data_IF_651874048838
#
_entry.id   IF_651874048838
#
_cell.length_a   1.000
_cell.length_b   1.000
_cell.length_c   1.000
_cell.angle_alpha   90.00
_cell.angle_beta   90.00
_cell.angle_gamma   90.00
#
_symmetry.space_group_name_H-M   'P 1'
#
loop_
_entity.id
_entity.type
_entity.pdbx_description
1 polymer ?
#
# COMPACT_ATOMS: atom_id res chain seq x y z
N UNK A 1 31.71 9.97 -8.84
CA UNK A 1 30.87 10.42 -8.92
C UNK A 1 30.26 9.26 -9.14
N UNK A 2 28.98 9.35 -9.01
CA UNK A 2 28.13 7.91 -9.17
C UNK A 2 27.30 7.96 -10.07
N UNK A 3 27.09 6.87 -11.03
CA UNK A 3 26.48 6.84 -12.06
C UNK A 3 24.85 6.67 -11.91
N UNK A 4 24.51 8.07 -12.49
CA UNK A 4 23.00 8.24 -11.99
C UNK A 4 22.48 7.46 -13.01
N UNK A 5 21.73 6.49 -12.73
CA UNK A 5 20.47 5.51 -13.33
C UNK A 5 19.44 6.55 -13.79
N UNK A 6 19.05 5.86 -14.78
CA UNK A 6 17.70 6.12 -15.90
C UNK A 6 16.44 6.94 -15.08
N UNK A 7 16.47 6.47 -13.61
CA UNK A 7 15.42 7.04 -12.17
C UNK A 7 15.92 7.90 -11.88
N UNK A 8 17.04 8.01 -12.24
CA UNK A 8 17.73 9.36 -11.00
C UNK A 8 17.78 8.82 -9.63
N UNK A 9 18.15 7.67 -9.08
CA UNK A 9 17.75 7.42 -8.10
C UNK A 9 19.56 6.92 -7.81
N UNK A 10 20.09 6.78 -6.44
CA UNK A 10 21.39 6.23 -6.48
C UNK A 10 21.49 4.78 -6.40
N UNK A 11 22.56 3.99 -7.35
CA UNK A 11 22.25 2.89 -7.38
C UNK A 11 21.79 1.72 -6.53
N UNK A 12 21.83 1.81 -5.10
CA UNK A 12 21.68 0.68 -3.94
C UNK A 12 20.27 0.54 -4.19
N UNK A 13 19.64 1.76 -4.32
CA UNK A 13 18.14 1.99 -4.53
C UNK A 13 17.61 2.03 -5.69
N UNK A 14 17.83 1.83 -6.92
CA UNK A 14 18.08 1.45 -8.00
C UNK A 14 16.31 0.88 -8.31
N UNK A 15 15.26 1.89 -8.87
CA UNK A 15 14.21 0.58 -9.49
C UNK A 15 14.33 0.34 -11.40
N UNK A 16 15.54 0.92 -11.78
CA UNK A 16 15.64 0.73 -13.57
C UNK A 16 15.56 -0.47 -13.67
N UNK A 17 16.04 -1.88 -12.71
CA UNK A 17 16.19 -3.05 -12.95
C UNK A 17 14.46 -3.60 -13.49
N UNK A 18 13.77 -3.17 -12.69
CA UNK A 18 12.24 -4.05 -12.33
C UNK A 18 11.53 -3.18 -13.24
N UNK A 19 12.04 -1.81 -14.16
CA UNK A 19 11.15 -1.67 -15.23
C UNK A 19 10.81 -2.19 -16.30
N UNK A 20 10.27 -2.22 -17.22
CA UNK A 20 9.99 -2.64 -18.53
C UNK A 20 10.80 -2.58 -19.08
N UNK A 21 11.40 -3.58 -20.11
CA UNK A 21 12.53 -3.49 -20.71
C UNK A 21 12.64 -3.15 -22.19
N UNK A 22 11.39 -2.87 -22.46
CA UNK A 22 10.50 -1.89 -23.52
C UNK A 22 10.10 -0.74 -22.84
N UNK A 23 9.80 0.36 -23.89
CA UNK A 23 8.75 1.66 -23.19
C UNK A 23 7.85 1.35 -23.63
N UNK A 24 6.94 1.37 -22.97
CA UNK A 24 4.90 1.03 -23.00
C UNK A 24 4.34 1.80 -24.29
N UNK A 25 4.43 1.20 -25.55
CA UNK A 25 3.86 1.84 -26.53
C UNK A 25 2.28 2.43 -26.13
N UNK A 26 1.55 3.72 -26.31
CA UNK A 26 1.01 4.12 -25.97
C UNK A 26 0.50 5.39 -27.48
N UNK A 27 -0.88 5.84 -27.49
CA UNK A 27 -1.28 6.93 -28.30
C UNK A 27 -1.25 8.11 -27.18
N UNK A 28 -1.70 8.07 -26.10
CA UNK A 28 -1.83 9.29 -25.29
C UNK A 28 -0.66 9.80 -24.77
N UNK A 29 -0.76 10.90 -24.63
CA UNK A 29 0.28 11.97 -23.90
C UNK A 29 0.32 12.22 -22.49
N UNK A 30 0.84 12.31 -21.85
CA UNK A 30 1.21 12.54 -20.28
C UNK A 30 1.53 13.97 -19.87
N UNK A 31 1.03 14.93 -19.55
CA UNK A 31 1.64 16.20 -19.03
C UNK A 31 1.57 16.32 -17.36
N UNK A 32 2.88 16.37 -16.91
CA UNK A 32 3.19 16.06 -15.29
C UNK A 32 3.32 17.72 -14.98
N UNK A 33 1.99 18.16 -14.20
CA UNK A 33 2.39 19.55 -13.50
C UNK A 33 3.06 19.13 -12.18
N UNK A 34 4.31 19.28 -12.27
CA UNK A 34 5.08 18.72 -10.93
C UNK A 34 5.09 19.96 -10.15
N UNK A 35 4.86 20.22 -8.40
CA UNK A 35 5.11 20.63 -8.05
C UNK A 35 6.62 20.81 -7.46
N UNK A 36 7.33 21.79 -7.41
CA UNK A 36 8.94 22.36 -7.27
C UNK A 36 9.11 21.39 -6.19
N UNK A 37 8.46 21.27 -4.82
CA UNK A 37 8.57 20.64 -3.65
C UNK A 37 8.54 18.90 -3.81
N UNK A 38 7.96 18.67 -5.07
CA UNK A 38 8.18 17.25 -5.18
C UNK A 38 9.32 16.94 -6.10
N UNK A 39 9.84 17.83 -7.21
CA UNK A 39 10.84 17.69 -7.40
C UNK A 39 12.31 17.57 -7.01
N UNK A 40 12.57 18.31 -5.61
CA UNK A 40 13.79 18.25 -4.71
C UNK A 40 13.84 16.94 -4.05
N UNK A 41 12.74 16.29 -4.13
CA UNK A 41 12.79 14.91 -2.83
C UNK A 41 13.44 13.87 -3.62
N UNK A 42 14.21 12.72 -2.71
CA UNK A 42 15.02 11.71 -3.27
C UNK A 42 14.20 10.33 -4.09
N UNK A 43 12.97 10.59 -3.09
CA UNK A 43 11.94 9.13 -3.71
C UNK A 43 11.12 8.98 -5.06
N UNK A 44 11.52 10.08 -5.58
CA UNK A 44 10.37 10.54 -6.89
C UNK A 44 10.18 9.33 -7.60
N UNK A 45 8.68 9.14 -7.97
CA UNK A 45 7.84 8.75 -9.17
C UNK A 45 7.54 9.23 -10.61
N UNK A 46 7.47 10.33 -10.83
CA UNK A 46 7.62 11.08 -12.15
C UNK A 46 8.83 10.22 -12.93
N UNK A 47 10.11 10.21 -12.33
CA UNK A 47 11.01 9.92 -13.09
C UNK A 47 11.17 8.11 -13.49
N UNK A 48 10.35 7.76 -12.78
CA UNK A 48 10.26 6.05 -13.11
C UNK A 48 8.98 6.29 -14.15
N UNK A 49 7.74 7.08 -14.39
CA UNK A 49 6.98 6.97 -14.94
C UNK A 49 7.84 7.27 -16.60
N UNK A 50 8.63 8.40 -16.37
CA UNK A 50 9.17 8.87 -17.66
C UNK A 50 9.81 7.73 -18.50
N UNK A 51 10.53 7.16 -17.38
CA UNK A 51 10.92 5.70 -17.71
C UNK A 51 10.44 4.97 -18.51
N UNK A 52 8.97 4.48 -18.21
CA UNK A 52 8.25 3.36 -18.66
C UNK A 52 7.74 4.16 -20.11
N UNK A 53 8.15 4.88 -20.56
CA UNK A 53 6.88 5.84 -21.63
C UNK A 53 7.91 6.14 -23.19
N UNK A 54 7.28 6.18 -23.99
CA UNK A 54 8.05 6.47 -25.48
C UNK A 54 8.45 8.00 -24.80
N UNK A 55 9.81 8.58 -25.69
CA UNK A 55 10.62 9.79 -25.85
C UNK A 55 9.04 10.78 -26.25
N UNK A 56 8.70 11.80 -25.67
CA UNK A 56 7.57 12.55 -26.01
C UNK A 56 6.21 12.42 -25.62
N UNK A 57 6.36 11.16 -25.12
CA UNK A 57 4.90 10.58 -24.33
C UNK A 57 4.62 11.06 -22.88
N UNK A 58 5.56 11.46 -22.31
CA UNK A 58 5.65 12.26 -20.87
C UNK A 58 6.32 13.40 -21.09
N UNK A 59 5.53 14.26 -20.32
CA UNK A 59 6.24 15.61 -20.74
C UNK A 59 6.02 16.54 -19.74
N UNK A 60 7.12 16.65 -18.46
CA UNK A 60 7.17 17.32 -17.07
C UNK A 60 7.17 18.92 -16.89
N UNK A 61 6.04 19.22 -16.38
CA UNK A 61 6.32 20.97 -15.94
C UNK A 61 6.31 20.81 -14.78
N UNK A 62 7.86 21.67 -14.25
CA UNK A 62 7.92 22.11 -13.05
C UNK A 62 7.40 23.19 -12.94
N UNK A 63 6.52 23.73 -11.46
CA UNK A 63 5.94 25.01 -11.36
C UNK A 63 4.87 25.20 -10.37
N UNK A 64 4.57 26.62 -10.20
CA UNK A 64 3.55 26.67 -9.13
C UNK A 64 2.12 27.47 -10.28
N UNK A 65 2.48 28.21 -11.26
CA UNK A 65 1.70 29.67 -12.01
C UNK A 65 2.22 28.99 -13.46
N UNK A 66 1.76 28.50 -14.15
CA UNK A 66 1.82 28.40 -15.57
C UNK A 66 0.66 29.06 -16.18
N UNK A 67 0.82 30.20 -17.10
CA UNK A 67 0.53 31.34 -18.01
C UNK A 67 1.19 30.79 -19.75
N UNK A 68 0.07 31.43 -20.28
CA UNK A 68 0.35 31.16 -21.66
C UNK A 68 1.64 31.75 -22.26
N UNK A 69 2.27 32.54 -22.03
CA UNK A 69 3.44 33.33 -22.42
C UNK A 69 4.52 32.85 -22.04
N UNK A 70 4.71 31.99 -20.82
CA UNK A 70 5.61 31.00 -20.49
C UNK A 70 5.67 29.81 -20.79
N UNK A 71 4.54 29.28 -21.14
CA UNK A 71 3.97 27.74 -21.05
C UNK A 71 3.10 28.05 -22.39
N UNK A 72 3.19 28.21 -23.54
CA UNK A 72 2.92 28.57 -24.74
C UNK A 72 1.79 27.17 -25.54
N UNK A 73 3.13 25.93 -25.07
CA UNK A 73 2.34 24.42 -25.29
C UNK A 73 1.30 24.06 -24.36
N UNK A 74 1.35 23.93 -22.98
CA UNK A 74 0.75 23.76 -22.23
C UNK A 74 -0.81 24.49 -22.39
N UNK A 75 -0.63 25.50 -22.45
CA UNK A 75 -1.54 26.49 -22.70
C UNK A 75 -2.19 26.07 -24.28
N UNK A 76 -2.45 25.95 -25.19
CA UNK A 76 -2.42 25.15 -26.41
C UNK A 76 -2.99 23.74 -25.99
N UNK A 77 -2.48 23.11 -25.14
CA UNK A 77 -2.69 21.53 -24.54
C UNK A 77 -4.16 21.77 -23.88
N UNK A 78 -3.89 22.76 -23.19
CA UNK A 78 -5.34 23.02 -21.79
C UNK A 78 -6.69 23.38 -23.52
N UNK A 79 -6.89 24.25 -24.06
CA UNK A 79 -7.34 24.43 -24.76
C UNK A 79 -7.82 23.27 -25.71
N UNK A 80 -7.26 22.32 -26.15
CA UNK A 80 -7.79 20.87 -27.16
C UNK A 80 -8.57 20.64 -26.44
N UNK A 81 -9.69 19.72 -26.92
CA UNK A 81 -11.04 19.13 -26.48
C UNK A 81 -10.44 17.80 -26.67
N UNK A 82 -9.83 17.30 -26.61
CA UNK A 82 -8.99 16.23 -26.18
C UNK A 82 -8.26 15.89 -25.33
N UNK A 83 -8.49 17.04 -24.49
CA UNK A 83 -7.48 16.83 -23.57
C UNK A 83 -8.31 16.76 -21.75
N UNK A 84 -8.14 16.19 -20.88
CA UNK A 84 -8.51 15.70 -20.02
C UNK A 84 -7.70 16.42 -18.92
N UNK A 85 -8.01 16.80 -17.71
CA UNK A 85 -7.05 17.01 -16.63
C UNK A 85 -7.50 16.34 -14.94
N UNK A 86 -6.89 14.84 -14.55
CA UNK A 86 -7.20 14.62 -13.37
C UNK A 86 -6.61 14.93 -12.28
N UNK A 87 -8.17 15.62 -11.93
CA UNK A 87 -8.14 16.44 -10.49
C UNK A 87 -9.57 16.29 -9.96
N UNK A 88 -9.76 15.41 -8.70
CA UNK A 88 -11.19 15.55 -8.65
C UNK A 88 -12.06 17.10 -7.87
N UNK A 89 -12.96 17.10 -8.18
CA UNK A 89 -13.72 18.36 -8.12
C UNK A 89 -15.44 18.02 -8.07
N UNK A 90 -16.31 18.97 -7.83
CA UNK A 90 -17.74 18.75 -7.87
C UNK A 90 -18.01 18.54 -9.52
N UNK A 91 -17.74 18.83 -10.17
CA UNK A 91 -17.82 18.66 -11.89
C UNK A 91 -16.70 17.46 -12.61
N UNK A 92 -16.62 16.64 -11.59
CA UNK A 92 -15.36 15.85 -12.15
C UNK A 92 -16.18 14.22 -12.65
N UNK A 93 -15.97 14.04 -14.06
CA UNK A 93 -16.81 12.56 -14.55
C UNK A 93 -15.37 11.78 -14.03
N UNK A 94 -15.95 10.48 -13.52
CA UNK A 94 -15.27 9.06 -13.82
C UNK A 94 -14.92 8.97 -15.09
N UNK A 95 -13.61 9.03 -14.74
CA UNK A 95 -12.87 8.39 -16.13
C UNK A 95 -13.51 7.00 -16.96
N UNK A 96 -13.33 6.03 -15.90
CA UNK A 96 -14.04 4.92 -16.04
C UNK A 96 -15.46 5.00 -16.62
N UNK A 97 -16.28 5.85 -16.57
CA UNK A 97 -17.72 6.22 -16.84
C UNK A 97 -17.63 6.84 -18.07
N UNK A 98 -16.72 7.37 -18.47
CA UNK A 98 -16.92 8.80 -19.90
C UNK A 98 -17.53 7.31 -21.05
N UNK A 99 -18.17 8.07 -21.86
CA UNK A 99 -18.37 7.18 -23.06
C UNK A 99 -17.13 7.12 -23.87
N UNK A 100 -17.80 5.81 -24.09
CA UNK A 100 -16.30 4.97 -24.72
C UNK A 100 -15.64 5.46 -26.02
N UNK A 101 -16.00 6.66 -26.52
CA UNK A 101 -15.52 6.90 -27.94
C UNK A 101 -14.54 7.56 -27.49
N UNK A 102 -13.32 7.44 -26.94
CA UNK A 102 -12.08 7.62 -27.08
C UNK A 102 -11.22 7.21 -28.04
N UNK A 103 -11.62 6.65 -28.90
CA UNK A 103 -11.34 5.93 -30.22
C UNK A 103 -10.46 6.42 -31.91
N UNK A 104 -10.78 7.91 -31.42
CA UNK A 104 -10.30 8.94 -32.00
C UNK A 104 -8.96 9.76 -31.38
N UNK A 105 -7.63 8.78 -31.81
CA UNK A 105 -6.68 9.80 -31.33
C UNK A 105 -5.82 10.67 -31.45
N UNK A 106 -4.95 11.75 -31.18
CA UNK A 106 -4.11 11.59 -29.47
C UNK A 106 -4.94 12.37 -28.81
N UNK A 107 -5.41 11.89 -27.51
CA UNK A 107 -5.94 12.12 -26.23
C UNK A 107 -4.42 12.49 -25.04
N UNK A 108 -4.67 14.01 -24.72
CA UNK A 108 -3.83 14.78 -23.46
C UNK A 108 -4.17 14.39 -22.59
N UNK A 109 -3.39 13.73 -21.29
CA UNK A 109 -3.91 13.82 -19.89
C UNK A 109 -2.93 14.97 -18.54
N UNK A 110 -3.56 15.84 -18.17
CA UNK A 110 -2.53 16.33 -17.23
C UNK A 110 -3.04 15.89 -15.92
N UNK A 111 -2.10 15.53 -15.37
CA UNK A 111 -1.58 14.51 -14.21
C UNK A 111 -1.03 15.45 -13.06
N UNK A 112 -0.88 16.87 -11.87
CA UNK A 112 -0.85 17.11 -10.97
C UNK A 112 -0.01 16.23 -10.27
N UNK A 113 1.20 16.58 -10.22
CA UNK A 113 1.91 15.77 -9.06
C UNK A 113 2.86 17.13 -7.70
N UNK A 114 1.69 16.69 -6.55
CA UNK A 114 1.93 17.12 -5.61
C UNK A 114 1.43 16.60 -4.22
N UNK A 115 1.68 17.10 -3.17
CA UNK A 115 0.75 16.81 -2.07
C UNK A 115 -0.76 17.04 -2.62
N UNK A 116 -1.78 17.17 -1.85
CA UNK A 116 -3.19 17.41 -2.21
C UNK A 116 -3.57 18.86 -1.90
N UNK A 117 -2.45 19.81 -0.68
CA UNK A 117 -2.68 20.82 -0.94
C UNK A 117 -2.00 21.94 -1.86
N UNK A 118 -0.41 21.17 -2.42
CA UNK A 118 0.29 21.62 -3.55
C UNK A 118 -0.75 21.52 -4.35
N UNK A 119 -1.63 20.35 -5.19
CA UNK A 119 -1.91 20.29 -6.32
C UNK A 119 -3.21 20.88 -6.32
N UNK A 120 -3.80 21.39 -5.01
CA UNK A 120 -5.03 22.00 -5.02
C UNK A 120 -4.15 23.23 -5.40
N UNK A 121 -3.38 23.84 -4.68
CA UNK A 121 -2.88 25.65 -4.80
C UNK A 121 -2.66 25.50 -6.38
N UNK A 122 -1.80 24.79 -6.90
CA UNK A 122 -1.68 24.09 -8.59
C UNK A 122 -3.07 24.87 -9.60
N UNK A 123 -3.67 23.92 -9.18
CA UNK A 123 -4.84 23.94 -9.64
C UNK A 123 -5.82 25.37 -9.63
N UNK A 124 -6.15 25.68 -8.72
CA UNK A 124 -6.60 26.79 -8.50
C UNK A 124 -6.36 28.41 -8.56
N UNK A 125 -4.86 28.32 -8.81
CA UNK A 125 -4.36 29.47 -9.02
C UNK A 125 -4.01 29.47 -10.77
N UNK A 126 -4.04 28.28 -11.35
CA UNK A 126 -4.02 28.84 -13.10
C UNK A 126 -5.32 28.38 -13.73
N UNK A 127 -5.86 29.54 -14.09
CA UNK A 127 -7.13 29.18 -14.92
C UNK A 127 -7.29 28.63 -15.84
N UNK A 128 -5.92 28.59 -16.66
CA UNK A 128 -5.82 27.26 -17.90
C UNK A 128 -6.48 25.83 -17.32
N UNK A 129 -5.88 25.40 -15.93
CA UNK A 129 -6.57 24.25 -15.74
C UNK A 129 -8.23 23.75 -15.74
N UNK A 130 -8.89 25.27 -15.89
CA UNK A 130 -10.33 24.79 -16.14
C UNK A 130 -11.33 24.19 -16.72
N UNK A 131 -10.34 24.61 -18.06
CA UNK A 131 -10.15 24.41 -20.07
C UNK A 131 -10.48 22.91 -20.13
N UNK A 132 -9.66 22.32 -19.69
CA UNK A 132 -9.54 21.01 -20.27
C UNK A 132 -10.76 19.99 -19.45
N UNK A 133 -11.49 19.22 -19.83
CA UNK A 133 -12.61 18.17 -19.03
C UNK A 133 -11.92 17.65 -17.73
N UNK A 134 -12.32 17.92 -16.94
CA UNK A 134 -11.87 17.95 -15.40
C UNK A 134 -12.56 16.00 -15.36
N UNK A 135 -11.77 15.30 -15.16
CA UNK A 135 -11.63 13.76 -14.60
C UNK A 135 -11.22 13.47 -13.10
N UNK A 136 -11.78 12.23 -12.85
CA UNK A 136 -11.20 11.77 -11.68
C UNK A 136 -10.81 10.05 -11.98
N UNK A 137 -10.62 9.07 -11.04
CA UNK A 137 -10.36 7.92 -11.14
C UNK A 137 -11.03 7.14 -10.29
N UNK A 138 -12.05 6.82 -10.63
CA UNK A 138 -13.04 5.40 -9.39
C UNK A 138 -11.94 4.97 -8.39
N UNK A 139 -11.73 5.52 -7.33
CA UNK A 139 -10.81 4.89 -6.46
C UNK A 139 -10.44 3.89 -5.62
N UNK A 140 -11.58 2.67 -6.21
CA UNK A 140 -11.84 1.34 -5.64
C UNK A 140 -10.33 0.50 -5.35
N UNK A 141 -9.48 0.69 -5.97
CA UNK A 141 -7.88 0.02 -5.86
C UNK A 141 -6.93 1.38 -4.98
N UNK A 142 -6.44 0.16 -3.94
CA UNK A 142 -5.67 0.65 -3.19
C UNK A 142 -4.46 0.93 -4.16
N UNK A 143 -3.84 1.85 -3.70
CA UNK A 143 -2.16 2.10 -4.04
C UNK A 143 -1.21 0.73 -4.05
N UNK A 144 -0.71 0.16 -4.79
CA UNK A 144 0.45 -0.61 -4.77
C UNK A 144 1.94 -0.25 -4.68
N UNK A 145 1.84 1.49 -4.76
CA UNK A 145 3.40 1.90 -4.88
C UNK A 145 3.57 2.32 -3.51
N UNK A 146 4.05 1.24 -2.59
CA UNK A 146 4.59 1.20 -1.24
C UNK A 146 5.55 2.14 -0.94
N UNK A 147 6.61 2.49 -1.72
CA UNK A 147 7.69 3.60 -1.45
C UNK A 147 7.14 4.83 -0.76
N UNK A 148 6.20 5.62 -0.56
CA UNK A 148 5.82 6.68 -0.22
C UNK A 148 4.45 6.22 0.20
N UNK A 149 4.18 6.67 1.88
CA UNK A 149 3.24 7.52 2.27
C UNK A 149 1.95 7.95 1.79
N UNK A 150 1.43 7.95 1.34
CA UNK A 150 0.02 8.67 1.09
C UNK A 150 -1.10 9.16 2.28
N UNK A 151 -1.22 10.20 1.79
CA UNK A 151 -2.47 10.98 3.13
C UNK A 151 -4.07 9.80 3.20
N UNK A 152 -4.16 9.16 2.14
CA UNK A 152 -5.05 7.95 2.27
C UNK A 152 -5.11 7.03 1.18
N UNK A 153 -5.82 5.48 1.15
CA UNK A 153 -5.46 4.64 0.33
C UNK A 153 -5.76 4.67 -1.36
N UNK A 154 -6.63 5.68 -1.43
CA UNK A 154 -7.84 6.09 -2.68
C UNK A 154 -6.91 7.15 -2.91
N UNK A 155 -5.79 7.72 -2.64
CA UNK A 155 -4.53 8.43 -3.31
C UNK A 155 -3.86 7.14 -4.19
N UNK A 156 -3.57 7.32 -5.61
CA UNK A 156 -2.46 6.44 -5.99
C UNK A 156 -1.55 7.62 -6.24
N UNK A 157 -0.45 7.26 -6.42
CA UNK A 157 0.95 8.25 -6.66
C UNK A 157 0.67 8.11 -8.03
N UNK A 158 1.85 9.53 -8.29
CA UNK A 158 1.80 10.03 -9.78
C UNK A 158 1.92 9.58 -11.05
N UNK A 159 2.83 7.51 -10.89
CA UNK A 159 3.01 6.82 -11.29
C UNK A 159 1.69 5.89 -11.31
N UNK A 160 1.29 5.96 -10.44
CA UNK A 160 0.17 4.67 -10.52
C UNK A 160 -1.46 5.40 -11.32
N UNK A 161 -1.47 6.88 -10.75
CA UNK A 161 -2.46 7.29 -11.18
C UNK A 161 -2.25 7.77 -12.64
N UNK A 162 -1.06 7.44 -13.46
CA UNK A 162 -0.59 7.75 -14.84
C UNK A 162 -0.77 5.95 -15.24
N UNK A 163 -0.75 5.12 -14.61
CA UNK A 163 -0.68 4.00 -15.19
C UNK A 163 -1.92 3.16 -15.36
N UNK A 164 -3.03 3.63 -14.55
CA UNK A 164 -4.76 3.91 -14.48
C UNK A 164 -5.07 4.40 -15.48
N UNK A 165 -5.00 5.63 -15.78
CA UNK A 165 -4.96 6.50 -16.52
C UNK A 165 -4.77 5.84 -18.13
N UNK A 166 -3.26 5.48 -18.49
CA UNK A 166 -3.63 5.04 -19.36
C UNK A 166 -3.69 3.66 -20.08
N UNK A 167 -4.50 2.74 -18.87
CA UNK A 167 -4.57 1.23 -19.21
C UNK A 167 -6.54 1.39 -19.85
N UNK A 168 -6.83 2.90 -18.82
CA UNK A 168 -8.47 2.94 -19.44
C UNK A 168 -8.34 3.54 -20.77
N UNK A 169 -7.81 4.45 -20.88
CA UNK A 169 -7.54 5.48 -22.22
C UNK A 169 -6.61 4.95 -23.58
N UNK A 170 -6.04 3.83 -23.34
CA UNK A 170 -5.73 2.83 -24.32
C UNK A 170 -6.18 1.65 -24.73
N UNK A 171 -7.29 1.68 -23.64
CA UNK A 171 -7.85 0.26 -23.39
C UNK A 171 -7.51 -1.37 -23.33
N UNK A 172 -5.93 -1.21 -22.84
CA UNK A 172 -5.10 -2.47 -22.50
C UNK A 172 -5.30 -2.78 -21.01
N UNK A 173 -6.06 -3.55 -20.54
CA UNK A 173 -6.35 -3.93 -19.42
C UNK A 173 -4.93 -4.50 -19.03
N UNK A 174 -3.69 -4.69 -19.69
CA UNK A 174 -2.75 -5.70 -18.99
C UNK A 174 -1.56 -4.56 -18.59
N UNK A 175 -1.61 -3.32 -18.69
CA UNK A 175 -0.96 -1.95 -18.25
C UNK A 175 -1.20 -2.09 -16.83
N UNK A 176 -2.23 -2.60 -16.03
CA UNK A 176 -2.48 -2.05 -14.92
C UNK A 176 -1.50 -3.82 -14.26
N UNK A 177 -2.10 -4.66 -15.05
CA UNK A 177 -1.52 -5.68 -14.18
C UNK A 177 -0.09 -6.01 -14.24
N UNK A 178 0.41 -5.39 -14.61
CA UNK A 178 2.15 -5.32 -14.16
C UNK A 178 2.15 -5.11 -13.30
N UNK A 179 1.73 -3.89 -12.47
CA UNK A 179 1.88 -3.27 -11.05
C UNK A 179 1.33 -3.85 -10.45
N UNK A 180 -0.20 -4.45 -10.48
CA UNK A 180 -1.20 -5.10 -9.30
C UNK A 180 -1.31 -6.71 -9.15
N UNK A 181 -1.09 -6.77 -8.08
CA UNK A 181 -2.11 -8.50 -7.52
C UNK A 181 -3.21 -8.44 -7.45
N UNK A 182 -3.54 -8.60 -8.78
CA UNK A 182 -5.14 -9.44 -8.52
C UNK A 182 -4.52 -11.45 -8.08
N UNK A 183 -5.16 -11.37 -6.91
CA UNK A 183 -5.20 -13.21 -6.61
C UNK A 183 -5.77 -13.75 -7.62
N UNK A 184 -5.27 -13.98 -8.89
CA UNK A 184 -5.98 -14.82 -10.01
C UNK A 184 -5.17 -16.02 -10.25
N UNK A 185 -4.29 -16.33 -10.27
CA UNK A 185 -3.34 -17.19 -10.22
C UNK A 185 -2.44 -17.77 -9.24
N UNK A 186 -2.27 -19.32 -9.31
CA UNK A 186 -1.37 -20.27 -8.37
C UNK A 186 -0.03 -19.76 -8.08
N UNK A 187 0.58 -19.47 -9.36
CA UNK A 187 1.98 -18.54 -9.26
C UNK A 187 1.99 -17.76 -8.47
N UNK A 188 0.84 -16.17 -8.66
CA UNK A 188 0.88 -14.99 -7.62
C UNK A 188 0.86 -15.55 -6.18
N UNK A 189 0.20 -16.88 -6.01
CA UNK A 189 -0.23 -16.91 -4.48
C UNK A 189 0.93 -17.75 -3.89
N UNK A 190 1.73 -18.43 -4.80
CA UNK A 190 3.12 -18.89 -4.01
C UNK A 190 4.54 -17.51 -3.83
N UNK A 191 4.54 -16.97 -4.76
CA UNK A 191 5.07 -15.82 -4.89
C UNK A 191 5.10 -14.77 -3.52
N UNK A 192 3.37 -14.53 -3.52
CA UNK A 192 3.24 -13.82 -2.15
C UNK A 192 3.67 -14.73 -0.76
N UNK A 193 3.60 -16.17 -0.60
CA UNK A 193 3.64 -16.70 0.18
C UNK A 193 5.41 -16.99 0.97
N UNK A 194 5.82 -17.15 -0.62
CA UNK A 194 7.47 -16.83 -0.21
C UNK A 194 7.77 -15.25 0.28
N UNK A 195 7.61 -14.19 -0.66
CA UNK A 195 7.89 -13.41 -0.20
C UNK A 195 7.39 -13.23 1.45
N UNK A 196 6.09 -13.23 2.28
CA UNK A 196 5.82 -13.23 2.91
C UNK A 196 6.83 -13.57 3.98
N UNK A 197 6.82 -14.97 3.97
CA UNK A 197 7.95 -16.18 4.82
C UNK A 197 9.14 -15.51 4.84
N UNK A 198 9.87 -15.14 3.79
CA UNK A 198 11.20 -13.97 3.84
C UNK A 198 11.21 -12.54 4.63
N UNK A 199 10.02 -11.98 4.14
CA UNK A 199 9.77 -10.92 4.98
C UNK A 199 9.81 -11.08 6.48
N UNK A 200 9.25 -12.06 7.08
CA UNK A 200 8.76 -12.29 8.29
C UNK A 200 10.74 -13.10 8.86
N UNK A 201 11.10 -13.81 8.32
CA UNK A 201 11.97 -14.77 8.84
C UNK A 201 13.36 -13.37 9.20
N UNK A 202 12.92 -12.29 8.15
CA UNK A 202 14.14 -11.36 8.17
C UNK A 202 13.90 -9.80 9.57
N UNK A 203 12.50 -10.22 9.55
CA UNK A 203 12.04 -9.52 10.87
C UNK A 203 12.70 -10.33 12.01
N UNK A 204 12.45 -11.44 12.44
CA UNK A 204 13.15 -12.70 13.11
C UNK A 204 14.77 -12.47 13.25
N UNK A 205 15.23 -12.52 12.43
CA UNK A 205 16.37 -12.40 12.51
C UNK A 205 17.60 -10.51 12.90
N UNK A 206 16.03 -10.04 12.92
CA UNK A 206 17.23 -8.20 13.66
C UNK A 206 17.36 -8.58 14.80
N UNK A 207 18.44 -7.98 15.28
CA UNK A 207 19.65 -8.28 16.49
C UNK A 207 18.35 -7.27 17.38
N UNK A 208 18.83 -7.44 18.80
CA UNK A 208 17.97 -7.03 20.00
C UNK A 208 18.13 -5.64 19.99
N UNK A 209 19.54 -4.90 19.24
CA UNK A 209 19.97 -3.59 19.12
C UNK A 209 19.06 -2.42 18.47
N UNK A 210 18.34 -3.27 17.54
CA UNK A 210 17.39 -2.89 16.05
C UNK A 210 16.28 -2.13 16.92
N UNK A 211 15.44 -2.15 18.33
CA UNK A 211 14.58 -2.70 18.51
C UNK A 211 14.32 -1.78 19.81
N UNK A 212 13.40 -0.87 20.44
CA UNK A 212 13.32 -0.05 21.27
C UNK A 212 12.08 -0.90 22.27
N UNK A 213 12.28 -0.68 23.20
CA UNK A 213 11.54 -1.70 24.51
C UNK A 213 10.52 -0.38 24.58
N UNK A 214 8.76 -0.37 24.39
CA UNK A 214 7.55 0.25 24.25
C UNK A 214 6.88 -0.48 25.42
N UNK A 215 6.79 -1.57 25.86
CA UNK A 215 5.39 -2.51 27.10
C UNK A 215 6.44 -3.50 27.62
N UNK A 216 6.67 -3.79 29.06
CA UNK A 216 7.11 -4.56 29.42
C UNK A 216 5.98 -5.10 30.76
N UNK A 217 5.38 -6.53 30.39
CA UNK A 217 4.53 -6.62 31.52
C UNK A 217 5.79 -8.42 32.32
N UNK A 218 5.00 -9.01 33.19
CA UNK A 218 5.84 -10.18 33.77
C UNK A 218 5.61 -11.22 32.74
N UNK A 219 4.48 -11.16 31.78
CA UNK A 219 4.40 -12.14 31.03
C UNK A 219 4.64 -12.30 29.15
N UNK A 220 5.00 -10.85 29.42
CA UNK A 220 4.98 -10.21 28.05
C UNK A 220 5.93 -9.14 27.93
N UNK A 221 6.93 -9.22 26.62
CA UNK A 221 7.48 -7.74 26.09
C UNK A 221 7.35 -7.53 25.17
N UNK A 222 6.99 -6.25 24.37
CA UNK A 222 6.97 -5.67 23.20
C UNK A 222 7.53 -4.79 23.50
N UNK A 223 8.18 -4.10 21.88
CA UNK A 223 9.04 -3.24 21.92
C UNK A 223 8.87 -3.02 19.82
N UNK A 224 9.35 -1.70 19.52
CA UNK A 224 8.79 -1.15 18.48
C UNK A 224 10.30 -0.87 17.55
N UNK A 225 9.96 -0.64 16.54
CA UNK A 225 11.42 0.05 15.70
C UNK A 225 10.39 0.68 14.33
N UNK A 226 11.37 1.77 13.87
CA UNK A 226 10.33 2.40 12.64
C UNK A 226 10.46 1.35 11.38
N UNK A 227 9.04 1.27 10.95
CA UNK A 227 8.38 0.50 10.03
C UNK A 227 9.50 1.33 8.68
N UNK A 228 9.72 0.47 7.59
CA UNK A 228 10.21 1.14 6.06
C UNK A 228 9.00 0.89 5.13
N UNK A 229 7.64 0.35 5.67
CA UNK A 229 7.05 -0.07 4.90
C UNK A 229 5.69 1.29 5.21
N UNK A 230 5.57 2.26 5.74
CA UNK A 230 4.86 3.13 6.00
C UNK A 230 5.43 3.90 7.38
N UNK A 231 4.62 5.19 7.35
CA UNK A 231 4.96 6.09 8.41
C UNK A 231 4.24 5.73 9.45
N UNK A 232 4.91 4.57 10.45
CA UNK A 232 4.67 4.31 11.89
C UNK A 232 5.79 3.27 12.13
N UNK A 233 5.39 2.50 13.10
CA UNK A 233 6.24 1.42 13.70
C UNK A 233 5.84 -0.36 13.38
N UNK A 234 7.08 -1.03 13.10
CA UNK A 234 7.25 -2.25 13.01
C UNK A 234 7.11 -2.46 14.80
N UNK A 235 5.95 -3.51 15.18
CA UNK A 235 5.90 -4.38 16.31
C UNK A 235 6.28 -5.25 16.89
N UNK A 236 7.23 -5.74 17.81
CA UNK A 236 7.34 -7.06 18.10
C UNK A 236 7.25 -7.54 19.29
N UNK A 237 5.94 -8.64 19.39
CA UNK A 237 5.62 -8.70 20.97
C UNK A 237 6.22 -10.57 20.98
N UNK A 238 6.67 -10.80 22.49
CA UNK A 238 7.22 -11.97 22.72
C UNK A 238 6.89 -12.52 23.91
N UNK A 239 6.35 -13.58 24.36
CA UNK A 239 5.37 -14.46 25.55
C UNK A 239 6.06 -16.13 25.12
N UNK A 240 5.82 -16.22 26.64
CA UNK A 240 6.19 -17.90 26.79
C UNK A 240 4.37 -18.16 27.49
N UNK A 241 3.40 -19.18 25.93
CA UNK A 241 2.39 -19.56 26.33
C UNK A 241 2.57 -21.20 26.81
N UNK A 242 2.52 -21.81 27.78
CA UNK A 242 2.15 -23.17 28.30
C UNK A 242 1.06 -23.97 27.48
N UNK A 243 1.84 -24.30 26.25
CA UNK A 243 0.95 -24.94 25.15
C UNK A 243 1.65 -25.47 24.13
N UNK A 244 1.70 -26.61 23.52
CA UNK A 244 2.19 -27.33 21.89
C UNK A 244 1.93 -26.05 21.50
N UNK A 245 2.82 -25.77 19.81
CA UNK A 245 2.66 -24.90 19.10
C UNK A 245 1.20 -25.08 17.97
N UNK A 246 0.96 -26.09 17.75
CA UNK A 246 -0.23 -26.90 16.74
C UNK A 246 -1.21 -25.63 17.37
N UNK A 247 -1.51 -26.30 19.26
CA UNK A 247 -2.25 -26.12 19.44
C UNK A 247 -2.63 -24.17 19.86
N UNK A 248 -1.64 -23.76 19.61
CA UNK A 248 -1.34 -22.31 20.01
C UNK A 248 -1.98 -21.91 18.61
N UNK A 249 -1.45 -21.99 17.56
CA UNK A 249 -1.43 -21.44 15.88
C UNK A 249 -2.82 -21.86 15.58
N UNK A 250 -3.82 -22.87 16.17
CA UNK A 250 -5.05 -23.64 15.64
C UNK A 250 -6.14 -22.30 16.44
N UNK A 251 -5.34 -21.19 17.64
CA UNK A 251 -6.37 -20.23 17.84
C UNK A 251 -5.95 -18.39 17.58
N UNK A 252 -4.69 -18.50 16.36
CA UNK A 252 -4.15 -17.82 16.24
C UNK A 252 -4.43 -17.26 14.65
N UNK A 253 -4.80 -18.55 13.71
CA UNK A 253 -4.90 -18.74 12.67
C UNK A 253 -6.47 -17.91 12.15
N UNK A 254 -6.78 -17.88 11.18
CA UNK A 254 -8.07 -17.42 10.85
C UNK A 254 -8.94 -18.49 11.17
N UNK A 255 -10.54 -17.69 11.72
CA UNK A 255 -11.42 -18.96 12.53
C UNK A 255 -11.82 -19.14 13.30
N UNK A 256 -13.41 -19.70 13.75
CA UNK A 256 -13.96 -19.61 14.78
C UNK A 256 -13.18 -19.12 16.29
N UNK A 257 -11.99 -19.93 16.67
CA UNK A 257 -11.41 -19.79 17.75
C UNK A 257 -10.64 -18.47 17.96
N UNK A 258 -10.07 -18.03 16.87
CA UNK A 258 -9.87 -17.21 16.97
C UNK A 258 -10.48 -15.66 17.32
N UNK A 259 -11.72 -15.94 16.32
CA UNK A 259 -12.82 -14.81 16.65
C UNK A 259 -13.68 -14.73 18.19
N UNK A 260 -13.52 -15.95 19.32
CA UNK A 260 -14.02 -16.32 20.26
C UNK A 260 -12.85 -15.85 21.44
N UNK A 261 -11.87 -15.80 21.48
CA UNK A 261 -10.88 -15.28 22.40
C UNK A 261 -10.51 -14.16 21.96
N UNK A 262 -10.14 -13.58 20.89
CA UNK A 262 -9.24 -12.03 20.41
C UNK A 262 -10.99 -10.84 20.87
N UNK A 263 -10.72 -10.10 22.08
CA UNK A 263 -11.33 -9.14 21.97
C UNK A 263 -11.60 -8.41 21.14
N UNK A 264 -10.54 -7.71 20.65
CA UNK A 264 -10.37 -6.64 20.08
C UNK A 264 -10.90 -7.21 18.33
N UNK A 265 -11.93 -8.24 18.20
CA UNK A 265 -11.92 -8.90 16.88
C UNK A 265 -13.68 -8.96 17.09
N UNK A 266 -14.81 -7.71 16.32
CA UNK A 266 -15.77 -8.14 16.91
C UNK A 266 -16.61 -8.74 15.78
N UNK A 267 -16.36 -8.82 13.98
CA UNK A 267 -16.66 -10.11 13.40
C UNK A 267 -15.41 -10.89 12.75
N UNK A 268 -15.22 -11.67 11.91
CA UNK A 268 -14.36 -12.55 10.70
C UNK A 268 -15.33 -13.02 9.79
N UNK A 269 -14.81 -12.95 8.77
CA UNK A 269 -15.27 -14.00 7.65
C UNK A 269 -14.03 -14.74 7.01
N UNK A 270 -14.42 -15.63 6.35
CA UNK A 270 -13.39 -16.44 5.77
C UNK A 270 -13.76 -15.52 3.76
N UNK A 271 -13.30 -14.82 3.35
CA UNK A 271 -13.46 -14.08 1.81
C UNK A 271 -13.00 -15.42 0.86
N UNK A 272 -12.50 -15.80 1.58
CA UNK A 272 -11.48 -16.85 0.10
C UNK A 272 -10.82 -18.11 0.89
N UNK A 273 -11.39 -19.04 0.57
CA UNK A 273 -10.24 -20.10 0.85
C UNK A 273 -9.61 -20.91 -0.59
N UNK A 274 -7.86 -20.41 -0.02
CA UNK A 274 -7.26 -20.96 -1.30
C UNK A 274 -6.92 -22.22 -1.38
N UNK A 275 -6.44 -22.83 0.06
CA UNK A 275 -5.57 -24.05 0.41
C UNK A 275 -6.40 -24.32 1.77
N UNK A 276 -5.91 -25.46 2.12
CA UNK A 276 -5.74 -25.98 3.71
C UNK A 276 -4.82 -24.75 4.50
N UNK A 277 -3.78 -24.30 4.08
CA UNK A 277 -3.23 -23.60 5.10
C UNK A 277 -3.01 -22.06 4.69
N UNK A 278 -3.95 -21.37 3.50
CA UNK A 278 -4.05 -20.30 3.05
C UNK A 278 -5.36 -19.62 2.70
N UNK A 279 -5.76 -18.36 3.03
CA UNK A 279 -7.23 -17.90 2.80
C UNK A 279 -6.99 -16.60 2.77
N UNK A 280 -7.66 -15.95 2.60
CA UNK A 280 -8.33 -14.19 2.77
C UNK A 280 -9.31 -14.26 3.67
N UNK A 281 -9.04 -13.29 4.57
CA UNK A 281 -9.93 -12.87 5.64
C UNK A 281 -10.65 -11.79 5.43
N UNK A 282 -11.62 -11.46 6.40
CA UNK A 282 -11.95 -9.91 6.46
C UNK A 282 -12.33 -9.98 7.93
N UNK A 283 -11.84 -8.92 8.72
CA UNK A 283 -12.39 -8.88 9.79
C UNK A 283 -12.94 -7.35 10.47
N UNK A 284 -13.33 -7.32 11.49
CA UNK A 284 -13.46 -6.09 11.70
C UNK A 284 -12.70 -6.06 13.31
N UNK A 285 -12.43 -4.94 14.07
CA UNK A 285 -12.09 -4.09 15.01
C UNK A 285 -12.76 -3.70 15.63
N UNK A 286 -12.97 -3.93 17.26
CA UNK A 286 -13.82 -2.92 18.50
C UNK A 286 -12.88 -1.36 18.05
N UNK A 287 -13.43 -0.54 18.48
CA UNK A 287 -13.06 0.78 18.94
C UNK A 287 -12.12 1.01 20.10
N UNK A 288 -11.15 1.46 20.13
CA UNK A 288 -9.83 1.31 21.33
C UNK A 288 -9.42 2.80 22.07
N UNK A 289 -9.50 2.36 22.94
CA UNK A 289 -8.99 3.69 24.06
C UNK A 289 -10.27 4.51 24.03
N UNK A 290 -11.64 4.05 24.53
CA UNK A 290 -12.64 4.75 24.58
C UNK A 290 -13.12 5.71 23.27
N UNK A 291 -13.12 4.80 21.90
CA UNK A 291 -13.29 5.25 20.71
C UNK A 291 -12.73 6.67 20.29
N UNK A 292 -11.35 6.93 20.83
CA UNK A 292 -10.70 7.93 20.38
C UNK A 292 -10.27 6.65 18.99
N UNK A 293 -9.97 6.15 18.87
CA UNK A 293 -9.46 4.82 17.64
C UNK A 293 -10.95 4.11 17.59
N UNK A 294 -11.49 4.20 16.05
CA UNK A 294 -12.99 4.16 15.78
C UNK A 294 -12.64 2.70 15.07
N UNK A 295 -13.95 1.88 15.64
CA UNK A 295 -13.91 0.38 14.33
C UNK A 295 -13.05 0.65 13.13
N UNK A 296 -11.94 -0.45 12.86
CA UNK A 296 -11.42 -0.80 11.30
C UNK A 296 -11.87 -2.37 11.42
N UNK A 297 -11.95 -2.19 9.74
CA UNK A 297 -11.70 -3.46 8.78
C UNK A 297 -10.60 -3.71 8.39
N UNK A 298 -10.02 -5.40 8.18
CA UNK A 298 -8.76 -5.43 7.96
C UNK A 298 -9.70 -6.55 6.54
N UNK A 299 -8.57 -6.88 5.40
CA UNK A 299 -9.24 -8.17 4.24
C UNK A 299 -7.29 -8.41 4.47
N UNK A 300 -7.27 -9.47 4.56
CA UNK A 300 -5.87 -10.06 4.79
C UNK A 300 -5.58 -11.29 3.89
N UNK A 301 -4.53 -11.37 3.23
CA UNK A 301 -4.40 -12.72 3.04
C UNK A 301 -3.46 -12.96 4.22
N UNK A 302 -3.77 -14.74 4.74
CA UNK A 302 -3.72 -15.32 5.74
C UNK A 302 -2.42 -16.95 4.94
N UNK A 303 -1.68 -16.95 5.85
CA UNK A 303 -0.96 -18.26 5.02
C UNK A 303 -0.08 -18.94 6.46
N UNK A 304 0.12 -20.19 6.76
CA UNK A 304 0.59 -21.00 7.52
C UNK A 304 1.23 -21.56 6.90
N UNK A 305 2.73 -22.05 7.94
CA UNK A 305 4.00 -22.65 6.91
C UNK A 305 4.48 -23.29 8.30
N UNK A 306 5.25 -24.56 8.45
CA UNK A 306 6.03 -25.47 9.24
C UNK A 306 7.30 -23.86 9.27
N UNK A 307 7.94 -23.87 10.50
CA UNK A 307 8.91 -22.87 10.93
C UNK A 307 10.18 -23.62 11.87
N UNK A 308 11.45 -24.22 11.65
CA UNK A 308 11.82 -25.16 12.77
C UNK A 308 11.20 -26.36 12.94
N UNK A 309 11.15 -26.15 14.49
CA UNK A 309 10.67 -27.46 15.01
C UNK A 309 8.82 -26.86 15.64
N UNK A 310 7.81 -26.04 14.92
CA UNK A 310 7.31 -25.52 15.38
C UNK A 310 6.32 -24.57 13.73
N UNK A 311 5.62 -23.19 14.12
CA UNK A 311 4.90 -22.91 12.59
C UNK A 311 5.16 -21.83 13.06
N UNK A 312 4.70 -20.87 11.31
CA UNK A 312 4.64 -19.54 11.39
C UNK A 312 3.12 -19.29 11.13
N UNK A 313 2.76 -18.47 11.12
CA UNK A 313 1.45 -17.94 10.93
C UNK A 313 1.59 -16.49 10.41
N UNK A 314 1.54 -16.01 8.81
CA UNK A 314 1.30 -15.21 8.66
C UNK A 314 0.56 -14.55 7.57
N UNK A 315 0.61 -13.23 7.61
CA UNK A 315 -0.75 -12.59 6.75
C UNK A 315 -0.06 -10.92 5.69
N UNK A 316 -1.03 -10.49 5.44
CA UNK A 316 -0.40 -9.17 5.09
C UNK A 316 -1.93 -8.67 3.88
N UNK A 317 -2.36 -7.28 4.19
CA UNK A 317 -3.51 -6.62 3.69
C UNK A 317 -3.47 -7.19 1.88
N UNK A 318 -4.18 -7.55 1.72
CA UNK A 318 -4.85 -7.58 0.23
C UNK A 318 -5.93 -6.67 -0.37
N UNK A 319 -5.86 -6.02 -1.62
CA UNK A 319 -6.95 -5.78 -2.14
C UNK A 319 -8.22 -6.61 -2.23
N UNK A 320 -9.51 -5.92 -2.00
CA UNK A 320 -10.70 -6.14 -2.48
C UNK A 320 -12.00 -5.73 -2.13
N UNK A 321 -12.88 -6.20 -3.45
CA UNK A 321 -13.35 -4.75 -3.95
C UNK A 321 -14.72 -4.56 -3.04
N UNK A 322 -15.06 -5.20 -2.34
CA UNK A 322 -16.65 -5.24 -1.32
C UNK A 322 -15.73 -4.35 -0.05
N UNK A 323 -15.89 -2.86 -0.53
CA UNK A 323 -15.71 -1.98 0.14
C UNK A 323 -17.68 -1.33 0.97
N UNK A 324 -17.41 -1.64 2.43
CA UNK A 324 -18.26 -1.42 3.33
C UNK A 324 -17.67 0.40 3.79
N UNK A 325 -19.24 1.33 3.16
CA UNK A 325 -19.30 2.36 3.45
C UNK A 325 -19.14 2.94 5.05
N UNK A 326 -19.54 1.88 6.17
CA UNK A 326 -19.16 2.32 7.25
C UNK A 326 -18.34 1.84 8.14
N UNK A 327 -16.95 1.62 7.69
CA UNK A 327 -15.86 1.51 8.73
C UNK A 327 -14.35 1.99 7.76
N UNK A 328 -14.12 2.77 8.55
CA UNK A 328 -12.22 2.87 8.08
C UNK A 328 -11.83 1.51 7.53
N UNK A 329 -11.38 0.99 6.64
CA UNK A 329 -10.18 0.04 6.29
C UNK A 329 -8.59 0.48 6.52
N UNK A 330 -7.95 -0.47 7.89
CA UNK A 330 -6.77 -0.58 8.11
C UNK A 330 -6.13 -0.99 6.87
N UNK A 331 -4.78 -0.83 7.08
CA UNK A 331 -3.97 -2.16 6.44
C UNK A 331 -2.75 -2.84 7.00
N UNK A 332 -2.77 -3.70 7.14
CA UNK A 332 -1.80 -4.98 7.96
C UNK A 332 -0.71 -4.90 6.74
N UNK A 333 0.59 -4.24 6.61
CA UNK A 333 1.60 -4.72 6.47
C UNK A 333 2.55 -5.89 6.68
N UNK A 334 3.44 -6.75 6.04
CA UNK A 334 3.49 -7.68 6.07
C UNK A 334 3.49 -7.94 7.71
N UNK A 335 2.93 -9.04 8.78
CA UNK A 335 3.01 -9.49 10.10
C UNK A 335 2.37 -10.89 10.03
N UNK A 336 3.01 -11.28 11.65
CA UNK A 336 2.74 -12.38 11.45
C UNK A 336 2.83 -13.04 13.11
N UNK A 337 3.21 -14.52 13.02
CA UNK A 337 3.20 -14.68 14.42
C UNK A 337 4.18 -16.30 14.30
N UNK A 338 5.44 -15.94 15.07
CA UNK A 338 6.07 -17.90 15.42
C UNK A 338 6.42 -17.95 16.34
N UNK A 339 5.63 -19.64 16.55
CA UNK A 339 5.31 -20.21 17.82
C UNK A 339 6.09 -21.65 17.64
N UNK A 340 7.44 -21.89 18.21
CA UNK A 340 8.23 -22.43 18.43
C UNK A 340 7.99 -23.41 19.75
N UNK A 341 8.65 -24.28 20.06
CA UNK A 341 8.86 -25.03 21.75
C UNK A 341 9.83 -24.82 22.42
N UNK A 342 9.65 -24.34 23.69
CA UNK A 342 10.47 -24.30 24.39
C UNK A 342 11.23 -25.58 25.45
N UNK A 343 12.00 -25.86 25.60
CA UNK A 343 12.87 -26.47 26.50
C UNK A 343 12.67 -28.07 26.07
N UNK A 344 13.69 -29.29 26.99
CA UNK A 344 13.75 -30.11 26.34
C UNK A 344 12.63 -31.19 26.81
N UNK A 345 12.96 -32.55 25.88
CA UNK A 345 11.96 -33.72 25.98
C UNK A 345 12.47 -34.06 27.69
N UNK A 346 11.43 -33.55 28.28
CA UNK A 346 11.30 -34.11 29.45
C UNK A 346 9.71 -33.46 29.97
N UNK A 347 9.39 -34.59 31.24
CA UNK A 347 8.22 -34.73 31.68
C UNK A 347 7.44 -33.18 32.29
N UNK A 348 7.61 -32.08 31.49
CA UNK A 348 6.85 -30.73 31.72
C UNK A 348 5.82 -30.93 30.98
N UNK A 349 4.85 -29.78 31.62
CA UNK A 349 3.76 -29.45 30.54
C UNK A 349 4.80 -28.45 29.56
N UNK A 350 4.44 -29.07 28.44
CA UNK A 350 4.55 -28.17 27.15
C UNK A 350 4.35 -26.66 26.55
N UNK A 351 5.64 -26.32 26.81
CA UNK A 351 5.70 -24.65 26.80
C UNK A 351 5.77 -23.79 25.09
N UNK A 352 5.80 -23.22 24.66
CA UNK A 352 6.30 -22.55 23.55
C UNK A 352 6.55 -21.11 23.60
N UNK A 353 7.24 -20.85 22.81
CA UNK A 353 7.74 -18.70 22.66
C UNK A 353 6.85 -18.85 21.36
N UNK A 354 5.70 -17.59 21.63
CA UNK A 354 5.09 -17.22 20.92
C UNK A 354 5.95 -15.73 20.68
N UNK A 355 6.55 -15.58 18.97
CA UNK A 355 7.02 -14.09 18.99
C UNK A 355 6.20 -13.73 17.27
N UNK A 356 5.43 -12.35 18.09
CA UNK A 356 4.66 -11.25 17.14
C UNK A 356 5.46 -10.57 16.52
N UNK A 357 4.70 -10.56 15.17
CA UNK A 357 5.51 -9.02 14.52
C UNK A 357 3.99 -8.72 13.82
N UNK A 358 3.92 -7.38 14.21
CA UNK A 358 2.61 -6.25 13.70
C UNK A 358 2.88 -4.72 13.24
N UNK A 359 2.27 -4.66 11.94
CA UNK A 359 2.75 -3.83 11.64
C UNK A 359 1.29 -3.23 10.78
N UNK A 360 0.69 -2.46 11.61
CA UNK A 360 -0.78 -2.34 11.45
C UNK A 360 -0.66 -0.55 10.61
N UNK A 361 -0.93 -0.15 9.59
CA UNK A 361 -1.43 1.28 9.48
C UNK A 361 -3.12 1.02 10.09
N UNK A 362 -3.50 1.99 10.85
CA UNK A 362 -4.79 2.26 11.10
C UNK A 362 -5.80 3.18 10.42
N UNK A 363 -4.39 4.04 9.95
CA UNK A 363 -5.07 5.12 8.85
C UNK A 363 -6.30 5.97 9.73
N UNK A 364 -6.52 6.90 8.63
CA UNK A 364 -6.95 8.46 8.93
C UNK A 364 -6.42 9.17 9.95
N UNK A 365 -6.73 10.92 10.37
CA UNK A 365 -6.20 11.37 11.12
C UNK A 365 -6.07 10.85 12.61
N UNK A 366 -5.51 9.77 12.99
CA UNK A 366 -4.95 9.57 14.10
C UNK A 366 -3.61 10.46 14.93
N UNK A 367 -3.37 10.76 16.46
CA UNK A 367 -2.16 11.30 17.20
C UNK A 367 -1.34 10.00 17.18
N UNK A 368 -0.21 10.10 16.75
CA UNK A 368 0.75 8.70 16.75
C UNK A 368 0.55 8.13 18.45
N UNK A 369 1.05 8.94 19.62
CA UNK A 369 0.69 8.91 20.68
C UNK A 369 -0.15 7.55 20.83
N UNK A 370 -1.21 8.05 20.74
CA UNK A 370 -2.80 7.11 20.63
C UNK A 370 -2.32 5.62 19.65
N UNK A 371 -2.33 5.90 18.89
CA UNK A 371 -1.27 4.57 17.70
C UNK A 371 -0.61 3.82 18.71
N UNK A 372 0.43 4.70 19.36
CA UNK A 372 1.10 3.70 20.15
C UNK A 372 0.83 2.77 21.65
N UNK A 373 -0.02 3.97 21.74
CA UNK A 373 -0.70 3.18 22.87
C UNK A 373 -1.81 2.14 22.76
N UNK A 374 -2.02 2.11 21.68
CA UNK A 374 -3.15 1.11 21.17
C UNK A 374 -2.56 -0.14 20.75
N UNK A 375 -1.88 0.27 19.87
CA UNK A 375 -0.72 -1.01 19.27
C UNK A 375 -0.19 -1.96 20.62
N UNK A 376 0.60 -1.08 21.50
CA UNK A 376 1.17 -1.69 22.74
C UNK A 376 0.36 -1.93 23.31
N UNK A 377 -1.44 -1.80 23.86
CA UNK A 377 -2.17 -2.36 24.76
C UNK A 377 -2.72 -3.75 24.16
N UNK A 378 -2.69 -3.76 22.71
CA UNK A 378 -3.49 -4.78 22.04
C UNK A 378 -2.27 -6.16 21.87
N UNK A 379 -1.20 -5.66 22.28
CA UNK A 379 -0.18 -6.66 22.41
C UNK A 379 0.49 -6.94 23.81
#
# INVERSE_FOLDING_TARGET
MDDICTCSRPEKVCLCPFLPADPLEVSTCLYIVQHPAEESRVLRTVPLLAACLPKGKCKVLVGRRFNEERHPELASVCKDSHTLILYPGSDAENLEELDKDFTTPPHNVIIIDGTWSQAKDIFLRNSIFRLPKQVQLNSATCSQYVIRTQPTNMCLSTLECAAVTLSIMERNQAIPEHYGIKMGSLQEVNELRTRLENTLISYHNLGENEWRLAKKSKDVKVWRKQSVEFSGFLYKAQGVVQENPNRIVDYIRPGPYRLEWDSLMTSMDIVKTIDKVCCVMRYMTAGQLWNIIAPREFVDFSYTTDYQNGLLSCGVSVSHDEYRQSCVRGFNHPCGWFCVPVGGEGDGAPQSLLTGYIQTDLRGMIPQSAVDTAMASSL
#
